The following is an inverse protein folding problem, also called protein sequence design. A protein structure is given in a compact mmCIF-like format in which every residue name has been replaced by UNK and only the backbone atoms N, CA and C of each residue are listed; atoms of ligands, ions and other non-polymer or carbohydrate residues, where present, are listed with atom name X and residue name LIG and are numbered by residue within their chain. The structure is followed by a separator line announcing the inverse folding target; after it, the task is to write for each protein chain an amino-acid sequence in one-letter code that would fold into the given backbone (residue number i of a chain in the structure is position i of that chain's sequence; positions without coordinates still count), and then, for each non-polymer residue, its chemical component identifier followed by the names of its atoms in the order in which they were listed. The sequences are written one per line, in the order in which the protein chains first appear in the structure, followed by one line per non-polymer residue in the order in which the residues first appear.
data_IF_054052438140
#
_entry.id   IF_054052438140
#
_cell.length_a   1.000
_cell.length_b   1.000
_cell.length_c   1.000
_cell.angle_alpha   90.00
_cell.angle_beta   90.00
_cell.angle_gamma   90.00
#
_symmetry.space_group_name_H-M   'P 1'
#
loop_
_entity.id
_entity.type
_entity.pdbx_description
1 polymer ?
#
# COMPACT_ATOMS: atom_id res chain seq x y z
N UNK A 1 -33.92 0.84 20.33
CA UNK A 1 -33.03 -0.93 20.15
C UNK A 1 -32.87 -1.40 19.24
N UNK A 2 -31.68 -1.76 18.69
CA UNK A 2 -31.16 -2.34 17.54
C UNK A 2 -32.16 -2.99 17.31
N UNK A 3 -32.73 -3.63 15.99
CA UNK A 3 -33.83 -4.63 15.49
C UNK A 3 -32.67 -5.75 15.15
N UNK A 4 -33.10 -7.03 14.99
CA UNK A 4 -32.06 -8.28 15.34
C UNK A 4 -31.65 -7.86 13.87
N UNK A 5 -32.57 -8.07 12.80
CA UNK A 5 -32.11 -7.48 11.31
C UNK A 5 -30.97 -6.84 11.12
N UNK A 6 -30.55 -5.56 11.93
CA UNK A 6 -29.71 -4.70 12.03
C UNK A 6 -28.65 -5.40 12.27
N UNK A 7 -28.54 -5.97 13.52
CA UNK A 7 -27.29 -6.62 14.50
C UNK A 7 -26.38 -7.86 12.81
N UNK A 8 -27.71 -8.52 12.59
CA UNK A 8 -27.51 -9.53 11.71
C UNK A 8 -26.64 -9.05 10.28
N UNK A 9 -27.06 -8.19 9.60
CA UNK A 9 -26.68 -7.58 8.52
C UNK A 9 -25.54 -6.72 8.90
N UNK A 10 -24.96 -6.34 10.77
CA UNK A 10 -23.63 -5.94 10.27
C UNK A 10 -22.53 -7.11 10.85
N UNK A 11 -23.13 -8.26 11.52
CA UNK A 11 -22.40 -9.34 11.55
C UNK A 11 -22.18 -10.02 10.34
N UNK A 12 -22.92 -9.62 9.37
CA UNK A 12 -22.90 -10.72 7.89
C UNK A 12 -21.17 -9.78 7.29
N UNK A 13 -21.68 -8.50 7.43
CA UNK A 13 -20.83 -7.29 6.90
C UNK A 13 -19.25 -8.12 7.69
N UNK A 14 -19.21 -7.80 8.80
CA UNK A 14 -18.14 -8.16 9.43
C UNK A 14 -17.47 -9.53 8.74
N UNK A 15 -18.37 -10.81 8.74
CA UNK A 15 -18.25 -11.94 8.26
C UNK A 15 -17.19 -12.24 7.05
N UNK A 16 -17.84 -11.09 5.93
CA UNK A 16 -17.58 -11.05 4.78
C UNK A 16 -16.02 -9.97 4.51
N UNK A 17 -15.93 -9.24 5.47
CA UNK A 17 -14.94 -8.50 5.27
C UNK A 17 -13.74 -9.55 6.21
N UNK A 18 -13.83 -10.39 6.71
CA UNK A 18 -12.81 -11.27 7.67
C UNK A 18 -12.26 -12.24 6.69
N UNK A 19 -13.53 -12.69 5.84
CA UNK A 19 -13.43 -13.72 4.38
C UNK A 19 -12.75 -12.86 3.36
N UNK A 20 -12.72 -11.44 3.16
CA UNK A 20 -11.86 -11.09 1.82
C UNK A 20 -10.50 -11.15 2.30
N UNK A 21 -9.99 -10.49 3.57
CA UNK A 21 -8.61 -10.14 4.34
C UNK A 21 -8.20 -11.75 4.10
N UNK A 22 -8.82 -12.93 4.47
CA UNK A 22 -8.30 -14.28 4.82
C UNK A 22 -7.78 -14.45 3.55
N UNK A 23 -8.81 -14.81 2.43
CA UNK A 23 -8.70 -14.92 1.10
C UNK A 23 -7.75 -14.16 0.50
N UNK A 24 -7.62 -12.86 0.55
CA UNK A 24 -6.31 -11.78 0.05
C UNK A 24 -5.06 -12.23 0.35
N UNK A 25 -4.99 -12.08 1.87
CA UNK A 25 -3.78 -12.56 2.56
C UNK A 25 -2.97 -14.26 1.98
N UNK A 26 -3.67 -15.37 1.99
CA UNK A 26 -3.89 -16.49 1.36
C UNK A 26 -2.89 -16.39 -0.08
N UNK A 27 -3.16 -15.16 -0.83
CA UNK A 27 -2.98 -15.22 -2.05
C UNK A 27 -1.54 -13.93 -2.22
N UNK A 28 -1.30 -13.61 -0.97
CA UNK A 28 -0.36 -12.45 -0.87
C UNK A 28 0.72 -13.29 -0.18
N UNK A 29 0.39 -14.34 0.72
CA UNK A 29 1.73 -15.65 1.04
C UNK A 29 2.00 -16.17 0.08
N UNK A 30 1.08 -16.97 -0.92
CA UNK A 30 1.62 -17.81 -1.72
C UNK A 30 2.54 -16.96 -2.81
N UNK A 31 2.47 -15.78 -2.76
CA UNK A 31 3.08 -14.83 -3.77
C UNK A 31 4.53 -14.36 -3.42
N UNK A 32 4.65 -14.39 -2.12
CA UNK A 32 5.70 -14.04 -1.02
C UNK A 32 6.61 -15.71 -1.01
N UNK A 33 6.09 -17.03 -0.91
CA UNK A 33 6.72 -18.36 -0.94
C UNK A 33 7.05 -18.24 -2.55
N UNK A 34 7.12 -17.90 -2.98
CA UNK A 34 6.67 -18.28 -4.63
C UNK A 34 7.92 -18.27 -5.59
N UNK A 35 9.12 -17.38 -4.13
CA UNK A 35 10.55 -17.31 -5.28
C UNK A 35 10.57 -16.17 -6.71
N UNK A 36 9.33 -15.59 -6.57
CA UNK A 36 9.05 -14.70 -7.71
C UNK A 36 9.84 -13.02 -7.37
N UNK A 37 9.72 -12.84 -6.37
CA UNK A 37 10.50 -11.61 -5.80
C UNK A 37 9.45 -10.86 -5.64
N UNK A 38 9.52 -9.00 -5.26
CA UNK A 38 9.45 -8.28 -5.01
C UNK A 38 7.58 -7.88 -5.91
N UNK A 39 8.45 -7.49 -7.17
CA UNK A 39 7.47 -7.11 -8.47
C UNK A 39 6.36 -8.03 -8.57
N UNK A 40 6.51 -9.10 -8.28
CA UNK A 40 5.36 -10.31 -8.68
C UNK A 40 4.33 -10.35 -7.37
N UNK A 41 4.91 -10.04 -6.17
CA UNK A 41 4.60 -9.39 -4.68
C UNK A 41 3.33 -8.41 -4.93
N UNK A 42 3.72 -7.30 -5.46
CA UNK A 42 3.45 -5.96 -5.29
C UNK A 42 2.63 -6.39 -6.69
N UNK A 43 2.65 -6.58 -7.61
CA UNK A 43 1.62 -6.78 -8.68
C UNK A 43 0.49 -7.97 -7.99
N UNK A 44 0.44 -8.53 -7.48
CA UNK A 44 -0.76 -9.97 -6.77
C UNK A 44 -1.21 -8.84 -5.85
N UNK A 45 -0.47 -7.94 -4.68
CA UNK A 45 -1.36 -6.90 -4.16
C UNK A 45 -2.10 -6.05 -5.23
N UNK A 46 -1.68 -5.45 -5.68
CA UNK A 46 -2.00 -4.55 -6.77
C UNK A 46 -3.58 -4.87 -7.28
N UNK A 47 -3.66 -6.10 -8.06
CA UNK A 47 -4.63 -6.88 -8.05
C UNK A 47 -6.04 -7.13 -7.08
N UNK A 48 -5.32 -7.67 -6.28
CA UNK A 48 -6.28 -7.44 -4.96
C UNK A 48 -7.13 -6.37 -4.47
N UNK A 49 -6.36 -5.22 -3.96
CA UNK A 49 -7.11 -4.21 -3.79
C UNK A 49 -7.34 -3.20 -4.31
N UNK A 50 -7.05 -3.50 -5.83
CA UNK A 50 -7.31 -3.07 -7.23
C UNK A 50 -6.65 -1.81 -7.71
N UNK A 51 -5.96 -1.04 -6.31
CA UNK A 51 -5.19 0.10 -6.93
C UNK A 51 -3.44 -0.04 -7.09
N UNK A 52 -2.96 1.16 -7.98
CA UNK A 52 -1.40 1.39 -8.09
C UNK A 52 -0.81 1.02 -6.97
N UNK A 53 0.28 0.69 -7.08
CA UNK A 53 1.20 0.37 -5.28
C UNK A 53 2.27 0.53 -5.97
N UNK A 54 3.41 1.53 -4.99
CA UNK A 54 4.38 1.60 -5.33
C UNK A 54 5.56 1.47 -3.83
N UNK A 55 6.35 0.54 -4.32
CA UNK A 55 7.79 0.41 -2.87
C UNK A 55 8.79 1.46 -3.54
N UNK A 56 9.08 2.36 -2.36
CA UNK A 56 10.46 3.09 -2.92
C UNK A 56 11.36 3.01 -1.63
N UNK A 57 12.61 3.03 -1.68
CA UNK A 57 13.88 3.21 -0.51
C UNK A 57 13.88 4.23 -0.23
N UNK A 58 14.89 4.72 1.27
CA UNK A 58 14.53 5.80 1.48
C UNK A 58 15.66 7.14 -0.02
N UNK A 59 16.37 6.42 -0.19
CA UNK A 59 16.75 7.65 -1.58
C UNK A 59 15.96 7.89 -2.58
N UNK A 60 14.53 7.45 -2.45
CA UNK A 60 13.41 8.08 -3.12
C UNK A 60 13.29 7.14 -4.66
N UNK A 61 14.20 5.98 -4.81
CA UNK A 61 14.06 4.93 -5.81
C UNK A 61 12.78 4.10 -5.42
N UNK A 62 12.77 4.19 -7.03
CA UNK A 62 11.58 3.03 -6.63
C UNK A 62 12.05 1.40 -7.07
N UNK A 63 11.65 0.94 -5.65
CA UNK A 63 11.91 -0.92 -6.16
C UNK A 63 10.96 -1.55 -6.83
N UNK A 64 10.09 -1.09 -6.91
CA UNK A 64 9.10 -1.56 -7.31
C UNK A 64 7.79 -0.74 -7.63
N UNK A 65 6.75 -0.87 -8.75
CA UNK A 65 5.50 -0.88 -9.58
C UNK A 65 4.89 -1.59 -9.92
N UNK A 66 3.42 -1.25 -9.58
CA UNK A 66 2.76 -2.26 -10.23
C UNK A 66 2.02 -1.94 -11.38
N UNK A 67 2.18 -2.94 -12.30
CA UNK A 67 2.32 -2.68 -13.22
C UNK A 67 0.65 -3.43 -14.55
N UNK A 68 0.05 -3.69 -13.36
CA UNK A 68 -1.53 -4.12 -14.14
C UNK A 68 -2.51 -2.96 -13.96
N UNK A 69 -2.18 -2.15 -13.04
CA UNK A 69 -3.15 -0.78 -12.70
C UNK A 69 -2.26 0.01 -13.39
N UNK A 70 -2.39 1.26 -13.85
CA UNK A 70 -1.60 2.52 -14.46
C UNK A 70 -2.27 3.38 -14.17
N UNK A 71 -2.09 4.32 -12.88
CA UNK A 71 -3.00 5.28 -12.98
C UNK A 71 -2.83 6.58 -14.30
N UNK A 72 -4.48 7.24 -14.78
CA UNK A 72 -4.29 8.40 -15.30
C UNK A 72 -3.93 9.44 -14.90
N UNK A 73 -2.45 9.59 -14.60
CA UNK A 73 -1.73 10.99 -13.90
C UNK A 73 -0.85 10.88 -14.67
N UNK A 74 -0.29 12.08 -15.12
CA UNK A 74 1.11 12.28 -15.65
C UNK A 74 2.21 12.42 -14.66
N UNK A 75 1.74 13.25 -13.61
CA UNK A 75 3.10 12.66 -12.51
C UNK A 75 3.53 11.68 -12.35
N UNK A 76 2.57 10.65 -11.80
CA UNK A 76 3.15 9.33 -11.79
C UNK A 76 3.46 8.91 -13.18
N UNK A 77 3.34 8.56 -14.05
CA UNK A 77 4.30 8.49 -15.54
C UNK A 77 5.31 9.17 -15.56
N UNK A 78 5.69 10.00 -15.23
CA UNK A 78 6.92 10.86 -15.46
C UNK A 78 8.01 10.09 -14.48
N UNK A 79 7.55 10.13 -13.50
CA UNK A 79 8.46 9.72 -11.76
C UNK A 79 8.46 7.61 -12.45
N UNK A 80 7.53 7.19 -12.90
CA UNK A 80 7.79 5.93 -13.19
C UNK A 80 8.84 5.65 -14.28
N UNK A 81 9.25 6.88 -15.09
CA UNK A 81 9.97 6.75 -16.29
C UNK A 81 11.27 7.06 -16.02
N UNK A 82 11.16 7.81 -14.68
CA UNK A 82 12.65 8.19 -14.07
C UNK A 82 13.50 7.28 -13.28
N UNK A 83 12.42 6.37 -12.50
CA UNK A 83 12.41 5.29 -11.40
C UNK A 83 12.83 5.93 -10.05
N UNK A 84 12.61 7.24 -9.86
CA UNK A 84 12.71 7.88 -8.75
C UNK A 84 11.54 9.01 -8.89
N UNK A 85 11.28 9.24 -6.87
CA UNK A 85 10.39 10.21 -6.62
C UNK A 85 10.96 11.36 -7.11
N UNK A 86 9.95 12.33 -7.72
CA UNK A 86 10.61 13.74 -8.83
C UNK A 86 10.87 14.69 -7.46
N UNK A 87 11.79 15.56 -7.52
CA UNK A 87 11.95 17.45 -6.47
C UNK A 87 10.75 17.56 -6.37
N UNK A 88 9.55 17.89 -7.30
CA UNK A 88 8.41 17.91 -6.89
C UNK A 88 7.87 16.67 -5.39
N UNK A 89 7.71 15.84 -5.90
CA UNK A 89 6.86 14.78 -5.14
C UNK A 89 7.88 14.81 -3.43
N UNK A 90 9.29 14.78 -3.56
CA UNK A 90 9.81 15.05 -2.71
C UNK A 90 9.31 16.22 -1.99
N UNK A 91 9.39 17.67 -2.30
CA UNK A 91 8.73 18.63 -1.82
C UNK A 91 7.34 18.66 -0.96
N UNK A 92 6.67 17.70 -1.88
CA UNK A 92 5.22 17.49 -1.50
C UNK A 92 5.34 16.62 0.29
N UNK A 93 6.06 15.52 0.19
CA UNK A 93 6.33 14.67 1.15
C UNK A 93 6.48 15.47 2.11
N UNK A 94 7.55 16.34 2.30
CA UNK A 94 7.84 17.24 3.17
C UNK A 94 7.04 18.94 3.69
N UNK A 95 6.24 18.84 2.88
CA UNK A 95 5.54 20.00 2.70
C UNK A 95 4.36 19.23 4.17
N UNK A 96 3.78 17.95 3.93
CA UNK A 96 2.43 17.37 4.24
C UNK A 96 3.21 16.54 5.79
N UNK A 97 4.83 16.56 6.04
CA UNK A 97 5.33 15.66 7.02
C UNK A 97 4.73 14.16 7.24
N UNK A 98 4.87 13.64 6.14
CA UNK A 98 4.41 12.50 5.78
C UNK A 98 4.86 11.31 6.36
N UNK A 99 6.80 11.75 6.39
CA UNK A 99 7.38 10.65 6.78
C UNK A 99 7.11 10.67 8.25
N UNK A 100 6.85 11.56 9.17
CA UNK A 100 6.85 11.93 10.86
C UNK A 100 5.52 11.30 11.03
N UNK A 101 4.63 11.27 10.56
CA UNK A 101 3.05 10.84 10.44
C UNK A 101 3.01 9.51 10.85
N UNK A 102 3.94 8.65 9.49
CA UNK A 102 3.73 7.39 9.31
C UNK A 102 4.43 7.05 10.45
N UNK A 103 5.33 7.33 11.00
CA UNK A 103 6.43 7.19 12.17
C UNK A 103 5.61 7.03 13.40
N UNK A 104 5.06 8.17 13.53
CA UNK A 104 3.82 8.69 14.78
C UNK A 104 2.89 7.65 15.27
N UNK A 105 1.98 7.23 14.01
CA UNK A 105 1.07 6.14 14.35
C UNK A 105 1.49 5.15 14.05
N UNK A 106 2.53 4.54 13.80
CA UNK A 106 3.11 3.40 13.25
C UNK A 106 2.09 2.27 12.34
N UNK A 107 1.35 3.16 12.03
CA UNK A 107 0.06 2.24 10.88
C UNK A 107 0.55 3.07 9.89
N UNK A 108 -0.20 2.55 8.55
CA UNK A 108 -0.40 3.57 7.37
C UNK A 108 -1.18 4.73 7.53
N UNK A 109 -0.87 5.28 7.19
CA UNK A 109 -1.38 7.07 7.10
C UNK A 109 -1.93 7.28 5.81
N UNK A 110 -3.34 7.70 5.83
CA UNK A 110 -3.84 8.53 4.72
C UNK A 110 -4.25 9.71 4.79
N UNK A 111 -3.55 9.93 3.53
CA UNK A 111 -3.78 11.88 3.15
C UNK A 111 -4.02 12.02 1.73
N UNK A 112 -4.57 12.82 1.36
CA UNK A 112 -4.90 13.37 0.10
C UNK A 112 -3.71 14.41 -0.71
N UNK A 113 -3.05 14.17 -1.95
CA UNK A 113 -1.76 14.89 -2.42
C UNK A 113 -2.81 15.50 -3.16
N UNK A 114 -2.58 17.34 -2.71
CA UNK A 114 -2.50 18.10 -3.99
C UNK A 114 -1.84 17.85 -5.81
N UNK A 115 -0.87 17.44 -5.73
CA UNK A 115 -0.27 17.35 -6.87
C UNK A 115 -0.56 15.93 -7.48
N UNK A 116 -1.42 14.96 -6.91
CA UNK A 116 -2.36 13.76 -7.66
C UNK A 116 -3.36 13.70 -7.46
N UNK A 117 -4.26 14.51 -6.73
CA UNK A 117 -5.65 14.69 -6.47
C UNK A 117 -6.24 13.69 -6.23
N UNK A 118 -5.55 12.54 -5.33
CA UNK A 118 -6.27 11.40 -4.88
C UNK A 118 -5.94 11.63 -3.82
N UNK A 119 -6.53 10.15 -2.99
CA UNK A 119 -6.02 9.89 -1.76
C UNK A 119 -4.88 8.30 -1.89
N UNK A 120 -4.48 8.57 -0.82
CA UNK A 120 -2.80 7.76 -0.73
C UNK A 120 -2.99 7.10 0.60
N UNK A 121 -2.61 5.60 0.55
CA UNK A 121 -2.23 5.32 1.84
C UNK A 121 -0.56 4.66 1.98
N UNK A 122 -0.13 5.54 2.77
CA UNK A 122 1.40 5.31 2.82
C UNK A 122 1.98 4.45 4.08
N UNK A 123 2.73 3.36 4.58
CA UNK A 123 3.14 2.74 5.04
C UNK A 123 4.94 3.05 4.90
N UNK A 124 5.15 2.06 5.96
CA UNK A 124 6.90 2.15 6.26
C UNK A 124 7.52 1.03 6.20
N UNK A 125 8.27 0.34 5.54
CA UNK A 125 9.34 -0.23 5.66
C UNK A 125 10.24 -0.83 6.81
N UNK A 126 10.16 -1.90 7.43
CA UNK A 126 11.16 -1.83 8.65
C UNK A 126 12.14 -3.23 8.40
N UNK A 127 13.11 -3.15 8.70
CA UNK A 127 13.86 -4.78 8.75
C UNK A 127 14.89 -4.18 10.03
N UNK A 128 14.43 -5.04 10.94
CA UNK A 128 14.71 -5.69 12.33
C UNK A 128 15.06 -3.93 13.13
N UNK A 129 13.69 -3.47 12.77
CA UNK A 129 13.42 -2.07 13.93
C UNK A 129 13.76 -1.50 12.52
N UNK A 130 14.57 -1.13 11.69
CA UNK A 130 15.40 -0.41 10.78
C UNK A 130 14.28 0.61 9.73
N UNK A 131 14.12 1.64 9.53
CA UNK A 131 13.30 2.29 8.64
C UNK A 131 13.71 2.18 7.07
N UNK A 132 13.54 1.28 5.80
CA UNK A 132 14.70 1.29 4.95
C UNK A 132 13.93 1.28 3.61
N UNK A 133 12.43 1.89 3.91
CA UNK A 133 11.52 2.50 2.50
C UNK A 133 10.17 2.83 2.93
N UNK A 134 9.32 3.01 2.04
CA UNK A 134 8.22 3.21 2.04
C UNK A 134 6.99 2.56 1.07
N UNK A 135 5.61 1.81 1.39
CA UNK A 135 5.03 1.60 0.33
C UNK A 135 3.87 2.80 -0.03
N UNK A 136 3.14 2.77 -0.83
CA UNK A 136 2.53 3.31 -1.06
C UNK A 136 1.35 2.98 -1.97
N UNK A 137 -0.26 3.55 -1.74
CA UNK A 137 -1.24 3.26 -2.78
C UNK A 137 -2.07 3.71 -2.69
N UNK A 138 -2.33 4.20 -3.78
CA UNK A 138 -3.15 5.33 -4.74
C UNK A 138 -4.33 5.24 -4.60
N UNK A 139 -5.85 5.29 -3.95
CA UNK A 139 -7.21 5.53 -4.18
C UNK A 139 -7.28 6.07 -5.27
N UNK A 140 -7.25 5.82 -6.78
CA UNK A 140 -7.07 6.27 -7.98
C UNK A 140 -8.24 5.31 -8.39
N UNK A 141 -7.94 3.90 -8.52
CA UNK A 141 -9.39 3.04 -8.79
C UNK A 141 -11.08 2.78 -8.33
N UNK A 142 -10.34 1.93 -7.31
CA UNK A 142 -11.36 1.62 -6.24
C UNK A 142 -11.01 2.77 -4.73
N UNK A 143 -12.15 3.26 -3.97
CA UNK A 143 -12.36 3.53 -2.61
C UNK A 143 -11.84 2.48 -1.74
N UNK A 144 -11.11 3.25 -1.07
CA UNK A 144 -10.97 2.16 0.72
C UNK A 144 -11.60 1.60 1.62
N UNK A 145 -12.20 0.93 1.27
CA UNK A 145 -12.80 0.16 2.60
C UNK A 145 -12.08 0.35 3.69
N UNK A 146 -13.24 0.20 4.87
CA UNK A 146 -12.25 0.35 6.40
C UNK A 146 -11.50 -0.54 7.10
N UNK A 147 -10.88 -1.88 6.50
CA UNK A 147 -10.50 -2.98 6.61
C UNK A 147 -9.26 -2.80 5.72
N UNK A 148 -9.14 -2.06 5.03
CA UNK A 148 -8.14 -1.66 3.91
C UNK A 148 -6.38 -1.69 4.47
N UNK A 149 -6.87 -0.15 5.51
CA UNK A 149 -5.36 0.20 6.16
C UNK A 149 -4.97 -1.26 6.92
N UNK A 150 -5.50 -1.76 7.77
CA UNK A 150 -5.26 -2.83 8.45
C UNK A 150 -4.74 -3.82 7.23
N UNK A 151 -5.19 -3.89 6.22
CA UNK A 151 -4.69 -5.48 5.37
C UNK A 151 -3.46 -4.94 4.43
N UNK A 152 -3.36 -3.57 4.34
CA UNK A 152 -2.20 -2.81 3.83
C UNK A 152 -0.78 -3.14 4.53
N UNK A 153 -1.16 -2.94 6.08
CA UNK A 153 -0.22 -3.05 7.04
C UNK A 153 0.59 -4.64 6.95
N UNK A 154 -0.32 -5.91 6.68
CA UNK A 154 0.04 -7.05 6.55
C UNK A 154 0.75 -6.99 5.46
N UNK A 155 0.15 -6.51 4.60
CA UNK A 155 0.87 -6.47 3.33
C UNK A 155 2.35 -5.88 3.32
N UNK A 156 2.54 -4.53 3.67
CA UNK A 156 3.90 -4.02 3.95
C UNK A 156 4.45 -4.89 5.00
N UNK A 157 4.36 -5.84 5.85
CA UNK A 157 5.43 -6.64 6.67
C UNK A 157 5.64 -8.10 5.43
N UNK A 158 5.07 -8.32 4.23
CA UNK A 158 5.43 -9.41 3.44
C UNK A 158 6.51 -8.66 2.87
N UNK A 159 6.52 -7.23 2.71
CA UNK A 159 7.44 -6.55 1.56
C UNK A 159 8.60 -6.26 1.95
N UNK A 160 8.51 -6.14 3.37
CA UNK A 160 9.82 -6.32 4.19
C UNK A 160 10.36 -7.68 4.13
N UNK A 161 9.91 -8.99 4.44
CA UNK A 161 10.16 -9.84 3.97
C UNK A 161 10.79 -9.89 2.62
N UNK A 162 10.34 -9.64 1.90
CA UNK A 162 10.82 -9.75 0.92
C UNK A 162 12.45 -9.25 0.31
N UNK A 163 12.43 -8.04 0.70
CA UNK A 163 13.08 -7.45 0.91
C UNK A 163 14.36 -7.85 1.61
N UNK A 164 14.26 -8.60 2.60
CA UNK A 164 15.35 -9.79 3.50
C UNK A 164 16.30 -10.59 2.72
N UNK A 165 14.99 -11.11 1.55
CA UNK A 165 15.73 -12.30 0.82
C UNK A 165 16.81 -12.01 0.44
N UNK A 166 16.97 -10.59 -0.07
CA UNK A 166 18.10 -10.38 -1.55
C UNK A 166 19.07 -9.96 -0.90
N UNK A 167 20.35 -10.93 -0.86
CA UNK A 167 21.80 -10.49 -0.33
C UNK A 167 22.56 -8.86 -0.89
#
# INVERSE_FOLDING_TARGET
SFSQAALFNTAMELLTEIQQITAGMHLLLNASFSGKGLQYLVDTASRIFGNPIYVVDLQNKYLAISAGIIPDNDFFREESKSGYISKQGIASIRANHLDEMVRKYNHPYYYTSELVHTGMLVDAIHIQNIEVGHVMMLESEHPFEDYVPDFFHRFCKLVSLELQKDP
#
